data_IF_058092547438
#
_entry.id   IF_058092547438
#
_cell.length_a   1.000
_cell.length_b   1.000
_cell.length_c   1.000
_cell.angle_alpha   90.00
_cell.angle_beta   90.00
_cell.angle_gamma   90.00
#
_symmetry.space_group_name_H-M   'P 1'
#
loop_
_entity.id
_entity.type
_entity.pdbx_description
1 polymer ?
#
# COMPACT_ATOMS: atom_id res chain seq x y z
N UNK A 1 10.96 9.30 -1.85
CA UNK A 1 10.93 10.41 -1.10
C UNK A 1 12.32 10.75 -1.47
N UNK A 2 13.49 10.22 -1.05
CA UNK A 2 14.98 10.61 -1.05
C UNK A 2 15.10 11.20 -1.88
N UNK A 3 14.94 10.85 -3.52
CA UNK A 3 15.44 11.14 -4.52
C UNK A 3 14.31 12.96 -5.07
N UNK A 4 13.14 12.90 -5.07
CA UNK A 4 12.47 13.81 -4.84
C UNK A 4 12.97 15.16 -4.08
N UNK A 5 13.61 14.81 -2.81
CA UNK A 5 14.17 15.71 -1.89
C UNK A 5 15.23 16.20 -1.99
N UNK A 6 15.91 15.48 -2.67
CA UNK A 6 17.22 15.81 -3.27
C UNK A 6 18.50 15.33 -2.48
N UNK A 7 18.23 14.23 -1.25
CA UNK A 7 19.01 13.65 -0.33
C UNK A 7 19.53 12.24 -0.49
N UNK A 8 18.72 11.99 -1.68
CA UNK A 8 19.25 10.44 -2.21
C UNK A 8 20.85 10.53 -2.05
N UNK A 9 21.58 9.38 -2.13
CA UNK A 9 22.93 9.18 -3.16
C UNK A 9 23.00 8.69 -3.76
N UNK A 10 22.74 8.80 -5.22
CA UNK A 10 22.85 7.53 -6.62
C UNK A 10 24.06 7.68 -7.03
N UNK A 11 24.48 6.16 -7.72
CA UNK A 11 25.56 6.25 -8.43
C UNK A 11 25.10 5.29 -9.38
N UNK A 12 25.79 5.66 -10.33
CA UNK A 12 25.12 5.27 -11.87
C UNK A 12 23.43 5.24 -12.34
N UNK A 13 22.90 5.91 -11.54
CA UNK A 13 21.31 6.61 -11.85
C UNK A 13 20.94 5.55 -10.78
N UNK A 14 21.21 4.87 -10.29
CA UNK A 14 20.53 3.88 -8.53
C UNK A 14 20.81 4.53 -7.52
N UNK A 15 19.66 4.64 -7.20
CA UNK A 15 19.32 5.14 -5.18
C UNK A 15 21.10 4.07 -4.84
N UNK A 16 21.69 4.17 -4.53
CA UNK A 16 22.70 3.82 -3.33
C UNK A 16 22.27 3.94 -1.84
N UNK A 17 21.90 2.48 -1.32
CA UNK A 17 21.49 2.29 -0.25
C UNK A 17 22.73 1.89 0.70
N UNK A 18 24.10 2.15 0.10
CA UNK A 18 24.95 2.30 1.43
C UNK A 18 25.20 3.22 2.27
N UNK A 19 25.36 3.31 3.32
CA UNK A 19 25.17 4.07 4.29
C UNK A 19 26.74 4.96 4.05
N UNK A 20 26.38 6.74 4.24
CA UNK A 20 27.33 7.56 3.62
C UNK A 20 28.05 8.05 5.10
N UNK A 21 28.02 7.31 5.86
CA UNK A 21 28.35 8.37 7.28
C UNK A 21 27.54 7.74 8.37
N UNK A 22 27.02 8.26 9.84
CA UNK A 22 26.32 7.79 11.10
C UNK A 22 25.72 9.10 11.43
N UNK A 23 24.23 8.99 11.74
CA UNK A 23 23.44 10.20 12.08
C UNK A 23 23.85 10.45 13.35
N UNK A 24 23.22 12.10 14.01
CA UNK A 24 23.35 11.97 15.49
C UNK A 24 23.39 11.14 16.45
N UNK A 25 22.27 10.66 16.36
CA UNK A 25 21.34 9.59 17.02
C UNK A 25 22.28 7.95 17.32
N UNK A 26 23.13 7.89 16.32
CA UNK A 26 24.11 6.65 16.05
C UNK A 26 23.92 6.10 14.65
N UNK A 27 22.25 6.20 14.11
CA UNK A 27 22.09 5.31 12.99
C UNK A 27 22.62 5.42 11.62
N UNK A 28 22.63 4.43 10.30
CA UNK A 28 23.37 4.70 9.20
C UNK A 28 22.74 6.11 8.70
N UNK A 29 23.96 6.99 8.08
CA UNK A 29 23.15 7.95 7.62
C UNK A 29 23.17 7.49 5.54
N UNK A 30 22.16 7.93 4.48
CA UNK A 30 21.74 7.55 3.50
C UNK A 30 21.94 8.41 2.66
N UNK A 31 22.26 9.72 2.96
CA UNK A 31 21.77 10.76 2.53
C UNK A 31 22.94 11.74 2.75
N UNK A 32 22.78 12.70 1.86
CA UNK A 32 23.76 14.17 1.53
C UNK A 32 22.24 15.21 1.90
N UNK A 33 22.54 16.54 2.30
CA UNK A 33 21.94 17.80 2.43
C UNK A 33 21.38 17.55 0.59
N UNK A 34 19.82 17.78 0.79
CA UNK A 34 19.21 18.32 -0.65
C UNK A 34 18.93 19.51 -0.53
N UNK A 35 18.83 20.44 -2.08
CA UNK A 35 18.18 21.94 -2.05
C UNK A 35 16.66 21.46 -3.04
N UNK A 36 15.61 21.90 -2.66
CA UNK A 36 14.08 22.25 -2.93
C UNK A 36 14.46 23.52 -3.29
N UNK A 37 13.65 23.92 -4.18
CA UNK A 37 13.14 24.76 -4.72
C UNK A 37 11.55 24.52 -4.75
N UNK A 38 10.76 26.05 -4.28
CA UNK A 38 9.64 25.47 -4.26
C UNK A 38 8.29 27.52 -4.35
N UNK A 39 8.34 27.64 -5.04
CA UNK A 39 7.69 28.63 -5.67
C UNK A 39 8.86 29.72 -5.04
N UNK A 40 9.68 29.81 -5.93
CA UNK A 40 11.09 30.78 -5.89
C UNK A 40 11.80 30.63 -4.54
N UNK A 41 11.65 29.57 -3.42
CA UNK A 41 12.23 29.66 -2.33
C UNK A 41 12.70 28.44 -2.74
N UNK A 42 14.05 28.52 -1.65
CA UNK A 42 15.15 27.28 -1.76
C UNK A 42 15.18 26.86 0.03
N UNK A 43 14.84 25.52 0.10
CA UNK A 43 15.13 24.97 1.17
C UNK A 43 15.87 24.05 1.28
N UNK A 44 16.93 24.13 2.14
CA UNK A 44 17.61 22.85 1.93
C UNK A 44 17.08 21.83 3.67
N UNK A 45 17.01 20.83 2.80
CA UNK A 45 16.42 19.82 3.62
C UNK A 45 17.95 18.69 4.04
N UNK A 46 17.54 18.14 5.16
CA UNK A 46 18.60 17.02 5.79
C UNK A 46 17.29 16.22 6.49
N UNK A 47 18.46 15.02 6.33
CA UNK A 47 17.83 14.39 7.13
C UNK A 47 18.51 13.61 8.33
N UNK A 48 17.81 14.07 9.27
CA UNK A 48 18.40 13.67 10.42
C UNK A 48 18.40 12.54 11.33
N UNK A 49 17.44 11.37 10.68
CA UNK A 49 17.80 10.53 11.38
C UNK A 49 16.76 9.55 10.40
N UNK A 50 16.64 8.31 9.67
CA UNK A 50 15.97 6.77 9.29
C UNK A 50 15.78 5.50 10.16
N UNK A 51 15.05 4.85 9.77
CA UNK A 51 15.06 3.48 10.44
C UNK A 51 14.25 2.76 9.77
N UNK A 52 14.52 1.49 9.87
CA UNK A 52 13.32 0.42 9.84
C UNK A 52 12.89 -0.20 10.81
N UNK A 53 11.44 0.43 11.10
CA UNK A 53 10.51 -0.37 11.81
C UNK A 53 10.02 -1.55 11.85
N UNK A 54 11.24 -2.09 12.73
CA UNK A 54 11.08 -4.08 12.97
C UNK A 54 10.88 -4.01 14.34
N UNK A 55 10.06 -4.87 14.52
CA UNK A 55 9.61 -5.31 16.06
C UNK A 55 10.34 -6.80 16.94
N UNK A 56 10.90 -6.99 17.46
CA UNK A 56 11.76 -8.20 18.00
C UNK A 56 11.42 -9.73 17.51
N UNK A 57 10.46 -9.53 16.57
CA UNK A 57 9.92 -10.91 16.13
C UNK A 57 10.05 -10.91 14.81
N UNK A 58 10.74 -9.94 14.30
CA UNK A 58 11.46 -9.22 12.57
C UNK A 58 10.20 -9.10 11.62
N UNK A 59 8.85 -8.80 12.32
CA UNK A 59 7.83 -7.92 11.42
C UNK A 59 8.13 -6.63 11.21
N UNK A 60 8.05 -6.53 9.93
CA UNK A 60 8.52 -4.78 9.83
C UNK A 60 7.02 -4.08 9.57
N UNK A 61 7.04 -2.73 9.34
CA UNK A 61 6.07 -1.77 9.70
C UNK A 61 6.07 -1.72 10.73
N UNK A 62 6.35 -2.16 11.56
CA UNK A 62 6.09 -2.12 13.45
C UNK A 62 5.49 -0.49 13.80
N UNK A 63 4.36 0.07 13.97
CA UNK A 63 3.58 0.92 14.74
C UNK A 63 4.20 1.44 16.52
N UNK A 64 4.61 0.54 16.79
CA UNK A 64 5.04 0.18 18.76
C UNK A 64 6.64 0.88 18.19
N UNK A 65 7.07 0.03 17.30
CA UNK A 65 8.76 0.25 17.21
C UNK A 65 8.46 2.07 16.59
N UNK A 66 7.91 2.59 15.91
CA UNK A 66 7.46 3.76 15.13
C UNK A 66 7.73 4.83 16.58
N UNK A 67 6.26 4.51 17.36
CA UNK A 67 5.88 5.36 18.42
C UNK A 67 7.64 5.36 19.67
N UNK A 68 8.31 4.20 19.15
CA UNK A 68 9.20 4.92 20.05
C UNK A 68 10.58 5.46 19.46
N UNK A 69 10.89 5.14 18.49
CA UNK A 69 11.58 5.85 17.70
C UNK A 69 11.44 7.55 17.88
N UNK A 70 10.25 7.78 17.30
CA UNK A 70 10.06 9.61 17.29
C UNK A 70 10.42 10.11 18.77
N UNK A 71 10.21 9.30 19.85
CA UNK A 71 10.55 9.77 21.02
C UNK A 71 12.21 9.60 21.09
N UNK A 72 12.79 8.97 20.70
CA UNK A 72 14.38 9.09 20.82
C UNK A 72 14.76 10.16 19.92
N UNK A 73 14.52 10.35 18.95
CA UNK A 73 14.76 11.45 17.98
C UNK A 73 13.87 12.53 18.40
N UNK A 74 13.08 12.83 19.12
CA UNK A 74 12.62 14.21 19.86
C UNK A 74 13.85 14.40 20.79
N UNK A 75 14.09 13.59 21.53
CA UNK A 75 15.21 13.74 22.69
C UNK A 75 16.51 14.40 22.12
N UNK A 76 17.17 13.19 20.30
CA UNK A 76 18.05 13.88 20.39
C UNK A 76 18.14 15.40 19.61
N UNK A 77 17.18 15.64 18.81
CA UNK A 77 16.79 16.63 18.00
C UNK A 77 15.98 17.78 18.25
N UNK A 78 15.16 17.50 18.98
CA UNK A 78 13.74 18.28 19.92
C UNK A 78 13.48 19.61 18.45
N UNK A 79 13.79 20.56 18.84
CA UNK A 79 13.16 21.67 17.69
C UNK A 79 14.05 21.31 16.36
N UNK A 80 15.00 20.91 15.99
CA UNK A 80 15.72 20.74 14.80
C UNK A 80 14.08 19.94 13.94
N UNK A 81 13.67 18.83 14.36
CA UNK A 81 12.84 18.59 13.52
C UNK A 81 11.65 18.74 12.88
N UNK A 82 11.57 19.44 11.76
CA UNK A 82 10.42 20.12 10.82
C UNK A 82 9.51 19.33 10.48
N UNK A 83 9.64 18.00 10.16
CA UNK A 83 8.60 17.38 9.56
C UNK A 83 8.92 15.73 9.70
N UNK A 84 7.83 14.70 10.01
CA UNK A 84 8.28 13.17 10.06
C UNK A 84 7.78 12.47 8.91
N UNK A 85 8.51 11.79 8.61
CA UNK A 85 7.72 10.63 6.86
C UNK A 85 7.83 9.53 7.58
N UNK A 86 6.71 8.94 7.14
CA UNK A 86 6.32 7.32 7.19
C UNK A 86 6.17 6.85 6.24
N UNK A 87 6.56 5.25 5.96
CA UNK A 87 6.08 4.24 4.96
C UNK A 87 5.21 4.24 4.38
N UNK A 88 3.78 4.71 5.54
CA UNK A 88 2.68 3.78 5.69
C UNK A 88 1.77 4.86 6.87
N UNK A 89 0.58 4.84 7.07
CA UNK A 89 -0.18 5.86 7.87
C UNK A 89 -0.22 4.76 9.33
N UNK A 90 -0.12 3.42 9.65
CA UNK A 90 -0.10 2.92 10.74
C UNK A 90 1.06 3.52 11.86
N UNK A 91 2.77 3.36 10.92
CA UNK A 91 3.84 3.65 12.01
C UNK A 91 4.06 5.21 11.95
N UNK A 92 2.95 6.16 10.69
CA UNK A 92 2.67 7.65 10.75
C UNK A 92 2.32 8.07 12.19
N UNK A 93 0.76 7.40 11.66
CA UNK A 93 -0.20 8.00 13.03
C UNK A 93 0.62 7.66 14.38
N UNK A 94 1.05 6.10 14.90
CA UNK A 94 1.98 6.21 16.27
C UNK A 94 3.09 7.43 16.46
N UNK A 95 3.58 7.51 15.40
CA UNK A 95 4.73 8.68 15.28
C UNK A 95 4.02 9.76 16.13
N UNK A 96 2.53 10.35 15.12
CA UNK A 96 2.01 11.56 15.42
C UNK A 96 1.42 11.82 16.95
N UNK A 97 0.47 10.99 17.40
CA UNK A 97 0.09 10.13 18.15
C UNK A 97 1.27 10.63 19.57
N UNK A 98 2.46 10.17 19.48
CA UNK A 98 3.33 9.94 20.45
C UNK A 98 3.85 11.37 20.72
N UNK A 99 4.42 12.16 19.39
CA UNK A 99 4.62 13.07 19.86
C UNK A 99 4.76 14.27 18.85
N UNK A 100 4.46 14.29 17.36
CA UNK A 100 4.26 15.08 16.30
C UNK A 100 3.58 16.05 16.98
N UNK A 101 2.06 15.90 16.70
CA UNK A 101 1.21 16.19 17.32
C UNK A 101 0.86 17.38 18.61
N UNK A 102 1.90 17.35 19.65
CA UNK A 102 1.77 17.68 20.38
C UNK A 102 2.81 18.83 20.19
N UNK A 103 3.54 18.72 19.45
CA UNK A 103 4.45 20.04 18.96
C UNK A 103 4.59 20.96 17.56
N UNK A 104 3.04 20.02 16.86
CA UNK A 104 3.15 20.78 15.72
C UNK A 104 3.77 20.65 14.85
N UNK A 105 4.11 19.58 14.73
CA UNK A 105 4.97 18.99 13.69
C UNK A 105 4.74 18.48 12.69
N UNK A 106 4.42 18.53 10.74
CA UNK A 106 3.66 17.80 10.19
C UNK A 106 4.13 16.46 9.91
N UNK A 107 3.34 15.65 9.84
CA UNK A 107 3.56 13.77 9.92
C UNK A 107 3.20 13.20 8.47
N UNK A 108 3.64 12.33 7.36
CA UNK A 108 3.14 12.66 6.42
C UNK A 108 3.21 10.77 6.30
N UNK A 109 2.56 10.29 5.55
CA UNK A 109 2.01 8.57 6.19
C UNK A 109 1.87 8.33 4.38
N UNK A 110 1.30 6.98 3.80
CA UNK A 110 0.80 6.29 3.06
C UNK A 110 -0.11 5.45 3.45
N UNK A 111 -0.92 4.69 2.38
CA UNK A 111 -2.65 4.24 2.65
C UNK A 111 -3.55 4.91 2.46
N UNK A 112 -3.83 5.97 3.39
CA UNK A 112 -5.15 6.98 3.53
C UNK A 112 -6.02 5.90 4.26
N UNK A 113 -5.44 5.32 4.96
CA UNK A 113 -6.38 4.81 5.95
C UNK A 113 -6.59 5.86 6.76
N UNK A 114 -8.24 4.74 7.42
CA UNK A 114 -9.44 6.04 7.70
C UNK A 114 -9.12 6.73 9.09
N UNK A 115 -8.36 6.01 10.32
CA UNK A 115 -7.61 7.22 11.42
C UNK A 115 -6.89 8.52 10.69
N UNK A 116 -5.91 8.39 9.72
CA UNK A 116 -4.72 8.72 9.44
C UNK A 116 -5.48 10.36 8.75
N UNK A 117 -6.48 9.84 7.56
CA UNK A 117 -7.15 10.59 6.85
C UNK A 117 -8.52 11.84 7.73
N UNK A 118 -8.80 11.33 9.04
CA UNK A 118 -9.48 11.94 9.86
C UNK A 118 -8.83 12.70 10.72
N UNK A 119 -7.02 11.84 11.08
CA UNK A 119 -6.30 13.24 11.61
C UNK A 119 -5.99 14.43 10.91
N UNK A 120 -6.01 14.54 9.73
CA UNK A 120 -5.76 15.40 8.66
C UNK A 120 -6.28 17.24 9.37
N UNK A 121 -7.52 16.58 9.91
CA UNK A 121 -8.03 17.98 10.51
C UNK A 121 -7.33 18.35 11.80
N UNK A 122 -6.48 17.39 12.41
CA UNK A 122 -6.06 17.38 13.69
C UNK A 122 -4.40 17.82 13.38
N UNK A 123 -4.09 18.01 12.48
CA UNK A 123 -2.82 18.71 11.90
C UNK A 123 -1.68 17.65 11.95
N UNK A 124 -2.28 15.64 11.71
CA UNK A 124 -1.57 15.38 10.49
C UNK A 124 -1.07 15.82 9.01
N UNK A 125 -0.31 15.52 8.51
CA UNK A 125 0.50 16.39 7.25
C UNK A 125 -0.01 16.13 5.85
N UNK A 126 -0.54 14.85 6.04
CA UNK A 126 -1.07 14.36 4.81
C UNK A 126 -0.99 12.31 5.02
N UNK A 127 -1.33 11.99 3.84
CA UNK A 127 -1.21 10.72 3.83
C UNK A 127 -1.38 10.59 1.77
N UNK A 128 -0.82 9.38 1.56
CA UNK A 128 -1.36 9.15 0.04
C UNK A 128 -2.15 8.05 -0.03
N UNK A 129 -3.18 7.93 -1.16
CA UNK A 129 -4.66 7.22 -1.37
C UNK A 129 -3.73 6.30 -2.21
N UNK A 130 -4.05 5.02 -2.57
CA UNK A 130 -3.50 4.18 -3.55
C UNK A 130 -4.32 3.59 -4.27
N UNK A 131 -5.62 3.90 -4.31
CA UNK A 131 -6.87 3.57 -4.64
C UNK A 131 -7.04 2.07 -4.70
N UNK A 132 -7.00 1.38 -3.04
CA UNK A 132 -7.45 0.55 -2.49
C UNK A 132 -8.46 -0.46 -2.86
N UNK A 133 -9.47 0.16 -3.41
CA UNK A 133 -10.69 -0.36 -4.20
C UNK A 133 -11.10 -0.14 -5.33
N UNK A 134 -9.90 0.67 -6.23
CA UNK A 134 -9.32 0.25 -7.59
C UNK A 134 -8.85 -1.17 -7.71
N UNK A 135 -8.02 -0.95 -7.29
CA UNK A 135 -6.74 -2.30 -6.92
C UNK A 135 -7.24 -3.59 -6.55
N UNK A 136 -8.21 -3.75 -5.85
CA UNK A 136 -9.19 -4.53 -5.27
C UNK A 136 -10.01 -5.49 -6.79
N UNK A 137 -10.60 -4.09 -7.14
CA UNK A 137 -11.95 -4.55 -8.65
C UNK A 137 -10.77 -4.93 -9.41
N UNK A 138 -9.90 -4.49 -9.81
CA UNK A 138 -9.07 -4.59 -10.79
C UNK A 138 -8.26 -6.51 -10.90
N UNK A 139 -7.84 -6.66 -9.55
CA UNK A 139 -7.57 -8.17 -9.47
C UNK A 139 -8.37 -9.07 -9.03
N UNK A 140 -9.76 -9.08 -8.62
CA UNK A 140 -10.38 -9.86 -8.90
C UNK A 140 -11.32 -9.76 -10.13
N UNK A 141 -11.60 -8.42 -10.51
CA UNK A 141 -11.75 -8.83 -12.41
C UNK A 141 -11.18 -9.18 -13.36
N UNK A 142 -10.02 -9.01 -13.49
CA UNK A 142 -8.84 -9.68 -14.22
C UNK A 142 -8.87 -11.10 -14.14
N UNK A 143 -9.18 -11.05 -12.72
CA UNK A 143 -9.19 -12.97 -12.68
C UNK A 143 -10.54 -13.65 -12.93
N UNK A 144 -11.41 -12.96 -12.72
CA UNK A 144 -12.62 -13.57 -13.51
C UNK A 144 -12.76 -13.40 -14.80
N UNK A 145 -12.07 -12.70 -15.41
CA UNK A 145 -12.10 -12.63 -16.67
C UNK A 145 -11.57 -13.79 -17.56
N UNK A 146 -9.99 -13.96 -16.65
CA UNK A 146 -9.38 -15.03 -17.00
C UNK A 146 -10.29 -16.74 -16.42
N UNK A 147 -10.93 -16.89 -15.72
CA UNK A 147 -11.90 -17.82 -15.37
C UNK A 147 -12.92 -17.98 -16.41
N UNK A 148 -13.26 -16.98 -17.04
CA UNK A 148 -14.57 -17.16 -17.93
C UNK A 148 -13.92 -17.14 -19.27
N UNK A 149 -12.82 -17.14 -19.59
CA UNK A 149 -12.19 -17.45 -20.66
C UNK A 149 -12.21 -16.38 -21.58
N UNK A 150 -12.69 -14.94 -21.58
CA UNK A 150 -12.76 -13.49 -22.06
C UNK A 150 -11.12 -13.45 -22.12
N UNK A 151 -11.12 -11.92 -22.95
CA UNK A 151 -9.96 -11.36 -22.40
C UNK A 151 -9.99 -10.41 -20.99
N UNK A 152 -8.48 -10.40 -20.27
CA UNK A 152 -8.59 -10.01 -18.99
C UNK A 152 -8.75 -8.33 -19.18
N UNK A 153 -8.87 -7.78 -19.85
CA UNK A 153 -9.54 -6.04 -19.86
C UNK A 153 -10.98 -6.17 -20.64
N UNK A 154 -11.43 -7.06 -20.72
CA UNK A 154 -13.27 -7.30 -20.80
C UNK A 154 -13.91 -6.23 -19.38
N UNK A 155 -14.75 -5.06 -19.98
CA UNK A 155 -14.91 -4.28 -19.05
C UNK A 155 -14.58 -3.77 -18.31
N UNK A 156 -13.35 -3.81 -17.93
CA UNK A 156 -12.63 -2.69 -17.83
C UNK A 156 -12.37 -1.15 -18.48
N UNK A 157 -12.77 -0.40 -17.87
CA UNK A 157 -12.60 0.82 -18.74
C UNK A 157 -14.20 1.38 -19.62
N UNK A 158 -14.99 0.76 -19.58
CA UNK A 158 -16.25 0.92 -20.01
C UNK A 158 -17.43 0.82 -18.95
N UNK A 159 -17.96 1.43 -19.58
CA UNK A 159 -19.46 1.98 -18.83
C UNK A 159 -19.83 0.32 -18.55
N UNK A 160 -20.51 -0.31 -16.96
CA UNK A 160 -21.40 -0.90 -16.65
C UNK A 160 -22.82 -0.65 -17.47
N UNK A 161 -24.15 -1.34 -16.80
CA UNK A 161 -25.04 -1.27 -17.25
C UNK A 161 -25.98 -0.48 -16.10
N UNK A 162 -24.84 0.47 -14.96
CA UNK A 162 -25.41 2.04 -14.45
C UNK A 162 -24.98 2.59 -14.86
N UNK A 163 -24.26 2.57 -15.84
CA UNK A 163 -23.13 4.11 -16.69
C UNK A 163 -22.00 4.36 -15.16
N UNK A 164 -21.08 3.21 -14.32
CA UNK A 164 -20.28 3.69 -13.81
C UNK A 164 -18.84 3.15 -14.75
N UNK A 165 -17.93 3.80 -14.85
CA UNK A 165 -16.87 3.72 -15.35
C UNK A 165 -15.44 3.70 -14.80
N UNK A 166 -14.72 2.72 -14.90
CA UNK A 166 -13.10 2.87 -14.39
C UNK A 166 -12.92 3.97 -15.44
N UNK A 167 -12.33 5.11 -15.18
CA UNK A 167 -11.41 6.24 -15.98
C UNK A 167 -9.79 6.49 -15.83
N UNK A 168 -9.44 6.54 -16.64
CA UNK A 168 -7.61 6.77 -16.50
C UNK A 168 -7.39 7.70 -15.81
N UNK A 169 -8.15 8.67 -15.13
CA UNK A 169 -7.92 9.63 -13.73
C UNK A 169 -7.64 8.35 -12.80
N UNK A 170 -7.93 7.45 -12.24
CA UNK A 170 -7.73 6.60 -11.39
C UNK A 170 -6.89 5.15 -11.75
N UNK A 171 -6.51 4.63 -12.68
CA UNK A 171 -5.69 3.78 -13.40
C UNK A 171 -5.17 3.74 -14.63
N UNK A 172 -4.16 2.88 -14.84
CA UNK A 172 -3.67 2.55 -16.42
C UNK A 172 -3.39 1.18 -16.62
N UNK A 173 -3.06 0.46 -17.80
CA UNK A 173 -2.75 -0.47 -18.43
C UNK A 173 -1.65 -0.44 -18.53
N UNK A 174 -0.28 -0.96 -18.57
CA UNK A 174 1.14 -0.94 -19.12
C UNK A 174 1.18 -2.08 -19.88
N UNK A 175 1.11 -1.97 -20.84
CA UNK A 175 1.69 -3.17 -22.33
C UNK A 175 2.66 -3.74 -21.85
N UNK A 176 3.57 -3.23 -21.59
CA UNK A 176 5.22 -3.63 -21.48
C UNK A 176 5.26 -4.56 -20.42
N UNK A 177 4.88 -4.41 -19.12
CA UNK A 177 4.88 -5.42 -18.21
C UNK A 177 3.59 -6.21 -17.91
N UNK A 178 2.24 -5.68 -18.78
CA UNK A 178 0.73 -6.25 -19.40
C UNK A 178 0.31 -6.67 -17.90
N UNK A 179 0.27 -5.45 -17.28
CA UNK A 179 -0.29 -4.93 -15.56
C UNK A 179 -1.18 -3.72 -15.30
N UNK A 180 -2.23 -3.39 -14.55
CA UNK A 180 -2.82 -2.50 -14.41
C UNK A 180 -2.40 -1.40 -12.76
N UNK A 181 -2.08 -0.81 -12.93
CA UNK A 181 -1.11 0.17 -12.23
C UNK A 181 -2.93 1.04 -11.44
N UNK A 182 -3.32 1.15 -10.52
CA UNK A 182 -3.74 2.26 -10.01
C UNK A 182 -3.14 3.73 -9.31
N UNK A 183 -3.65 4.44 -9.69
CA UNK A 183 -2.81 5.93 -9.95
C UNK A 183 -2.56 6.48 -8.16
N UNK A 184 -1.81 6.96 -7.75
CA UNK A 184 -1.74 7.33 -6.63
C UNK A 184 -2.15 9.01 -6.38
N UNK A 185 -2.72 9.43 -5.16
CA UNK A 185 -3.71 10.65 -4.92
C UNK A 185 -2.61 10.71 -3.62
N UNK A 186 -2.44 12.28 -3.68
CA UNK A 186 -2.17 12.69 -2.21
C UNK A 186 -3.42 13.16 -1.80
N UNK A 187 -3.34 12.64 -0.43
CA UNK A 187 -4.49 13.24 0.49
C UNK A 187 -3.95 14.72 1.59
N UNK A 188 -4.68 15.82 1.31
CA UNK A 188 -3.68 16.38 2.32
C UNK A 188 -5.51 17.38 2.75
N UNK A 189 -5.09 18.95 3.62
CA UNK A 189 -6.20 19.51 4.11
C UNK A 189 -6.99 19.94 2.92
N UNK A 190 -6.58 20.05 2.31
CA UNK A 190 -7.47 20.60 0.57
C UNK A 190 -8.54 19.51 0.04
N UNK A 191 -8.09 18.37 0.17
CA UNK A 191 -8.92 17.32 0.24
C UNK A 191 -9.61 15.93 0.42
N UNK A 192 -9.17 15.76 1.78
CA UNK A 192 -8.70 14.91 2.92
C UNK A 192 -10.18 14.68 3.26
N UNK A 193 -11.69 15.19 3.08
CA UNK A 193 -13.15 15.33 3.44
C UNK A 193 -13.70 14.23 2.73
N UNK A 194 -13.04 14.41 0.91
CA UNK A 194 -13.47 13.10 0.13
C UNK A 194 -13.31 11.83 0.43
N UNK A 195 -11.86 11.72 1.16
CA UNK A 195 -11.26 10.06 1.53
C UNK A 195 -11.94 9.96 3.11
N UNK A 196 -13.05 10.77 4.17
CA UNK A 196 -13.25 10.56 5.22
C UNK A 196 -14.01 9.32 5.39
N UNK A 197 -15.30 8.85 4.38
CA UNK A 197 -15.55 7.71 3.93
C UNK A 197 -14.96 6.62 3.20
N UNK A 198 -14.29 6.02 3.65
CA UNK A 198 -13.98 4.65 2.72
C UNK A 198 -15.36 3.76 2.00
N UNK A 199 -16.35 4.19 2.21
CA UNK A 199 -17.46 3.46 1.63
C UNK A 199 -17.59 4.17 -0.05
N UNK A 200 -17.26 5.55 0.06
CA UNK A 200 -17.66 5.77 -0.79
C UNK A 200 -16.13 5.95 -2.50
N UNK A 201 -15.51 4.58 -2.16
CA UNK A 201 -14.67 4.22 -2.90
C UNK A 201 -15.75 4.15 -4.37
N UNK A 202 -14.59 4.08 -5.36
CA UNK A 202 -15.41 3.90 -6.92
C UNK A 202 -15.85 2.78 -6.93
N UNK A 203 -17.33 2.45 -7.08
CA UNK A 203 -18.17 1.39 -7.29
C UNK A 203 -18.61 1.03 -8.65
N UNK A 204 -17.54 0.16 -9.67
CA UNK A 204 -17.68 0.05 -11.03
C UNK A 204 -18.66 -0.59 -11.22
N UNK A 205 -18.98 -1.64 -10.78
CA UNK A 205 -19.95 -2.61 -10.53
C UNK A 205 -21.28 -2.44 -9.65
N UNK A 206 -22.32 -2.04 -9.82
CA UNK A 206 -23.23 -1.91 -8.65
C UNK A 206 -24.27 -3.10 -8.41
N UNK A 207 -24.31 -4.02 -9.68
CA UNK A 207 -24.70 -5.47 -9.67
C UNK A 207 -23.93 -6.47 -9.46
N UNK A 208 -24.26 -7.69 -9.10
CA UNK A 208 -23.68 -8.69 -9.09
C UNK A 208 -24.11 -9.89 -10.13
N UNK A 209 -23.25 -10.10 -10.84
CA UNK A 209 -22.88 -11.16 -12.35
C UNK A 209 -24.11 -11.93 -12.12
N UNK A 210 -24.98 -12.43 -13.52
CA UNK A 210 -25.68 -13.09 -13.37
C UNK A 210 -24.88 -14.50 -13.26
N UNK A 211 -25.28 -15.51 -12.58
CA UNK A 211 -24.63 -16.99 -11.62
C UNK A 211 -24.82 -17.49 -12.60
N UNK A 212 -25.78 -17.48 -13.65
CA UNK A 212 -25.88 -18.43 -14.88
C UNK A 212 -24.99 -18.53 -16.05
N UNK A 213 -24.48 -17.44 -16.00
CA UNK A 213 -23.33 -16.50 -17.20
C UNK A 213 -22.19 -16.66 -17.00
N UNK A 214 -22.27 -16.62 -15.12
CA UNK A 214 -20.97 -16.43 -14.92
C UNK A 214 -20.88 -17.63 -13.11
N UNK A 215 -21.04 -18.46 -13.63
CA UNK A 215 -21.04 -19.62 -12.61
C UNK A 215 -19.47 -19.38 -11.32
N UNK A 216 -20.14 -19.78 -9.79
CA UNK A 216 -18.97 -19.16 -8.57
C UNK A 216 -17.77 -19.86 -9.33
N UNK A 217 -16.61 -19.33 -8.52
CA UNK A 217 -15.27 -19.40 -8.91
C UNK A 217 -14.74 -20.05 -7.40
N UNK A 218 -14.00 -20.68 -7.50
CA UNK A 218 -13.22 -20.56 -6.03
C UNK A 218 -11.39 -20.50 -5.92
N UNK A 219 -11.38 -19.40 -5.45
CA UNK A 219 -10.03 -18.64 -5.21
C UNK A 219 -9.38 -18.93 -4.47
N UNK A 220 -8.00 -18.92 -3.98
CA UNK A 220 -7.06 -18.78 -2.67
C UNK A 220 -6.68 -17.25 -3.39
N UNK A 221 -6.81 -16.09 -2.63
CA UNK A 221 -5.98 -14.76 -2.37
C UNK A 221 -4.87 -14.55 -1.16
N UNK A 222 -3.72 -15.10 -1.66
CA UNK A 222 -2.87 -14.96 -0.57
C UNK A 222 -2.53 -13.12 -0.85
N UNK A 223 -2.81 -12.34 0.60
CA UNK A 223 -2.59 -11.53 1.15
C UNK A 223 -0.92 -11.46 1.58
N UNK A 224 -0.58 -10.23 2.14
CA UNK A 224 1.13 -10.24 2.47
C UNK A 224 0.53 -10.74 4.58
N UNK A 225 -0.01 -9.89 4.94
CA UNK A 225 -0.69 -9.98 6.11
C UNK A 225 -1.72 -9.22 6.61
N UNK A 226 -2.80 -10.20 6.85
CA UNK A 226 -4.03 -9.40 7.29
C UNK A 226 -4.06 -8.87 8.60
N UNK A 227 -2.87 -8.57 9.56
CA UNK A 227 -2.63 -8.25 11.10
C UNK A 227 -1.94 -6.62 10.46
N UNK A 228 -1.86 -6.46 9.22
CA UNK A 228 -1.52 -5.01 8.40
C UNK A 228 -2.36 -4.02 8.49
N UNK A 229 -2.38 -2.92 8.73
CA UNK A 229 -3.34 -2.25 9.27
C UNK A 229 -4.53 -1.98 7.86
N UNK A 230 -3.48 -1.54 6.97
CA UNK A 230 -4.09 -1.09 5.51
C UNK A 230 -4.79 -2.74 4.65
N UNK A 231 -3.79 -3.60 4.82
CA UNK A 231 -3.92 -4.75 4.14
C UNK A 231 -5.72 -5.53 5.25
N UNK A 232 -5.87 -5.20 5.94
CA UNK A 232 -6.77 -6.24 7.33
C UNK A 232 -7.56 -4.94 7.29
N UNK A 233 -7.75 -4.11 7.20
CA UNK A 233 -9.00 -3.22 7.48
C UNK A 233 -8.94 -2.24 6.55
N UNK A 234 -8.34 -2.19 5.28
CA UNK A 234 -9.12 -1.70 3.95
C UNK A 234 -9.23 -2.29 2.87
N UNK A 235 -8.53 -3.12 2.57
CA UNK A 235 -7.87 -3.85 1.01
C UNK A 235 -8.70 -5.39 1.76
N UNK A 236 -8.41 -5.81 2.47
CA UNK A 236 -9.44 -7.11 2.49
C UNK A 236 -10.99 -6.99 2.53
N UNK A 237 -11.49 -5.85 3.18
CA UNK A 237 -13.20 -5.72 2.87
C UNK A 237 -13.49 -4.84 1.65
N UNK A 238 -12.31 -4.82 0.67
CA UNK A 238 -12.93 -4.27 -0.56
C UNK A 238 -12.84 -5.46 -1.48
N UNK A 239 -11.66 -6.57 -1.27
CA UNK A 239 -11.85 -7.60 -2.11
C UNK A 239 -13.47 -8.27 -1.89
N UNK A 240 -14.06 -8.67 -0.25
CA UNK A 240 -14.83 -8.99 0.20
C UNK A 240 -15.66 -8.56 -0.91
N UNK A 241 -16.05 -7.40 -0.94
CA UNK A 241 -16.96 -6.00 -1.87
C UNK A 241 -16.92 -7.21 -2.99
N UNK A 242 -16.14 -7.09 -3.72
CA UNK A 242 -15.79 -7.27 -5.02
C UNK A 242 -15.96 -8.85 -5.15
N UNK A 243 -15.67 -9.71 -4.37
CA UNK A 243 -15.70 -10.83 -4.84
C UNK A 243 -16.78 -11.61 -4.92
N UNK A 244 -18.20 -11.20 -3.80
CA UNK A 244 -19.51 -11.05 -3.84
C UNK A 244 -19.77 -10.44 -5.26
N UNK A 245 -19.72 -9.33 -5.78
CA UNK A 245 -20.23 -8.84 -6.82
C UNK A 245 -19.67 -9.34 -8.32
N UNK A 246 -18.67 -10.65 -8.18
CA UNK A 246 -17.85 -11.04 -9.15
C UNK A 246 -18.70 -12.92 -9.08
N UNK A 247 -19.35 -13.24 -8.52
CA UNK A 247 -19.65 -14.78 -8.46
C UNK A 247 -18.14 -15.45 -7.66
N UNK A 248 -17.19 -14.59 -6.96
CA UNK A 248 -15.80 -15.65 -6.58
C UNK A 248 -15.80 -15.94 -5.32
N UNK A 249 -15.84 -17.09 -4.84
CA UNK A 249 -15.60 -17.59 -3.38
C UNK A 249 -14.01 -17.43 -2.91
N UNK A 250 -13.94 -16.63 -2.60
CA UNK A 250 -12.18 -16.10 -2.02
C UNK A 250 -11.91 -16.66 -0.86
N UNK A 251 -11.02 -17.70 -0.77
CA UNK A 251 -10.37 -18.02 1.11
C UNK A 251 -9.48 -16.73 0.74
N UNK A 252 -9.23 -16.08 1.86
CA UNK A 252 -8.42 -15.06 2.65
C UNK A 252 -7.66 -15.61 3.77
N UNK A 253 -6.61 -15.93 4.01
CA UNK A 253 -5.95 -16.23 4.94
C UNK A 253 -5.62 -15.26 6.19
N UNK A 254 -5.92 -15.63 7.75
CA UNK A 254 -5.56 -14.63 8.60
C UNK A 254 -4.31 -14.75 8.88
N UNK A 255 -3.18 -13.38 9.90
CA UNK A 255 -1.96 -13.66 9.44
C UNK A 255 -1.12 -13.65 8.87
N UNK A 256 0.39 -13.81 8.18
CA UNK A 256 1.06 -14.12 7.83
C UNK A 256 0.43 -14.87 6.31
N UNK A 257 -0.09 -14.89 5.33
CA UNK A 257 -0.57 -15.48 4.40
C UNK A 257 1.00 -16.10 3.60
N UNK A 258 2.08 -15.32 3.75
CA UNK A 258 3.15 -15.44 2.93
C UNK A 258 4.01 -16.46 3.75
N UNK A 259 3.82 -17.14 4.56
CA UNK A 259 4.72 -18.51 5.33
C UNK A 259 4.43 -19.52 3.68
N UNK A 260 5.84 -20.32 4.22
CA UNK A 260 6.05 -21.26 3.12
C UNK A 260 4.64 -22.39 3.64
N UNK A 261 4.76 -22.57 4.44
CA UNK A 261 3.72 -24.11 4.42
C UNK A 261 2.18 -23.25 4.24
N UNK A 262 1.91 -22.03 4.40
CA UNK A 262 0.52 -21.68 3.64
C UNK A 262 0.65 -21.39 2.12
N UNK A 263 1.59 -21.40 1.96
CA UNK A 263 2.03 -21.21 0.18
C UNK A 263 1.74 -23.13 -0.69
N UNK A 264 2.89 -24.12 0.45
CA UNK A 264 2.97 -25.25 -0.44
C UNK A 264 1.32 -26.12 -0.08
N UNK A 265 0.78 -26.04 1.05
CA UNK A 265 -0.22 -26.61 1.23
C UNK A 265 -1.33 -26.28 0.94
N UNK A 266 -1.54 -25.08 -0.18
CA UNK A 266 -2.88 -24.84 -1.15
C UNK A 266 -2.35 -25.40 -2.30
N UNK A 267 -1.16 -24.34 -3.03
CA UNK A 267 -0.71 -25.08 -4.13
C UNK A 267 -0.21 -26.79 -4.49
N UNK A 268 -0.32 -27.50 -3.24
CA UNK A 268 -0.41 -28.56 -2.84
C UNK A 268 -1.48 -28.82 -3.58
N UNK A 269 -2.74 -28.61 -3.19
CA UNK A 269 -4.20 -28.97 -3.34
C UNK A 269 -5.26 -28.20 -4.43
N UNK A 270 -4.27 -28.67 -5.86
CA UNK A 270 -4.59 -27.50 -6.57
C UNK A 270 -6.47 -27.65 -7.13
N UNK A 271 -6.87 -29.07 -7.04
CA UNK A 271 -8.16 -29.35 -6.88
C UNK A 271 -9.55 -28.43 -6.51
N UNK A 272 -9.07 -28.02 -5.16
CA UNK A 272 -9.88 -27.09 -4.55
C UNK A 272 -9.88 -25.50 -5.11
N UNK A 273 -8.89 -25.02 -6.12
CA UNK A 273 -9.57 -23.64 -6.35
C UNK A 273 -9.53 -23.60 -7.94
N UNK A 274 -10.21 -22.90 -8.51
CA UNK A 274 -10.05 -22.70 -9.68
C UNK A 274 -9.25 -21.79 -10.19
N UNK A 275 -8.44 -20.49 -9.22
CA UNK A 275 -7.66 -19.89 -9.47
C UNK A 275 -6.98 -19.83 -8.11
N UNK A 276 -5.58 -19.01 -8.50
CA UNK A 276 -4.48 -18.35 -7.58
C UNK A 276 -4.56 -17.24 -7.65
N UNK A 277 -4.81 -15.84 -6.43
CA UNK A 277 -4.15 -14.42 -6.77
C UNK A 277 -3.42 -14.63 -5.36
N UNK A 278 -2.39 -13.67 -5.96
CA UNK A 278 -0.74 -13.65 -5.51
C UNK A 278 -0.20 -12.22 -5.16
N UNK A 279 -0.10 -11.79 -3.89
CA UNK A 279 0.37 -10.72 -3.46
C UNK A 279 1.73 -10.73 -3.15
N UNK A 280 2.79 -10.68 -3.69
CA UNK A 280 3.96 -11.39 -4.03
C UNK A 280 4.87 -9.88 -3.21
N UNK A 281 5.11 -9.62 -1.43
CA UNK A 281 5.68 -8.83 -0.63
C UNK A 281 7.05 -9.56 -0.62
N UNK A 282 6.87 -10.69 -0.39
CA UNK A 282 8.23 -11.63 0.10
C UNK A 282 8.77 -12.35 -1.13
N UNK A 283 9.73 -11.84 -1.52
CA UNK A 283 10.50 -12.21 -2.67
C UNK A 283 10.97 -13.19 -2.45
N UNK A 284 11.76 -13.86 -1.47
CA UNK A 284 12.54 -15.08 -1.10
C UNK A 284 11.46 -16.30 -1.23
N UNK A 285 10.33 -16.08 -1.39
CA UNK A 285 9.27 -17.07 -1.09
C UNK A 285 9.00 -17.43 -2.71
N UNK A 286 9.54 -16.26 -3.97
CA UNK A 286 9.28 -16.73 -5.22
C UNK A 286 9.71 -17.74 -5.92
N UNK A 287 10.48 -18.77 -5.09
CA UNK A 287 11.09 -19.99 -5.91
C UNK A 287 9.96 -21.28 -5.52
N UNK A 288 9.32 -20.84 -4.59
CA UNK A 288 8.39 -22.05 -3.89
C UNK A 288 7.27 -21.36 -5.04
N UNK A 289 6.95 -20.55 -5.17
CA UNK A 289 5.53 -20.28 -6.25
C UNK A 289 5.77 -20.85 -7.59
N UNK A 290 7.31 -20.06 -8.13
CA UNK A 290 7.57 -20.70 -9.40
C UNK A 290 7.35 -22.48 -9.95
N UNK A 291 8.06 -22.93 -8.83
CA UNK A 291 7.67 -24.58 -8.70
C UNK A 291 6.95 -25.07 -8.66
N UNK A 292 5.58 -24.98 -8.21
CA UNK A 292 4.68 -25.06 -7.88
C UNK A 292 3.35 -24.42 -9.43
N UNK A 293 3.75 -23.54 -9.83
CA UNK A 293 3.13 -23.17 -10.64
C UNK A 293 3.38 -23.43 -12.14
N UNK A 294 4.50 -24.10 -12.23
CA UNK A 294 4.60 -24.80 -13.64
C UNK A 294 4.20 -25.89 -13.85
N UNK A 295 3.76 -26.76 -13.18
CA UNK A 295 3.07 -27.73 -12.95
C UNK A 295 1.97 -28.44 -13.64
#
# INVERSE_FOLDING_TARGET
MRSALGTAVEVDGVIDSTPVGTNIDGTSAYVKDGELEINGTTYIVRELASQEMKNSAGATWDAATAGNAIGTWASSFGDQIDVVASNNDGMGMSMFLAWSKAEGVPTFGYDANSDAVAAIAEGYGGTISQHADVQAYLTLRVLRNALDGVDIDTGIGTADDAGNVLTDDVFYYDEASRSYYALNVAVTAENYESFLDSTVTYEPVSNQLDATAHPTKNVWLNIYNSADNFLGSTYQPLLQKYDDLLNLNVEYIAGDGQTESNITNRLGNPDMYDAFAINMVKTDNAASYTGILSQ
#
